data_IF_368998603288
#
_entry.id   IF_368998603288
#
_cell.length_a   1.000
_cell.length_b   1.000
_cell.length_c   1.000
_cell.angle_alpha   90.00
_cell.angle_beta   90.00
_cell.angle_gamma   90.00
#
_symmetry.space_group_name_H-M   'P 1'
#
loop_
_entity.id
_entity.type
_entity.pdbx_description
1 polymer ?
#
# COMPACT_ATOMS: atom_id res chain seq x y z
N UNK A 1 32.56 -3.54 3.30
CA UNK A 1 31.27 -4.60 2.82
C UNK A 1 30.40 -3.45 2.91
N UNK A 2 30.09 -2.15 1.73
CA UNK A 2 29.18 -1.24 2.00
C UNK A 2 29.22 -0.87 0.56
N UNK A 3 29.65 -1.24 -0.21
CA UNK A 3 29.75 -1.03 -1.67
C UNK A 3 28.60 -1.83 -2.77
N UNK A 4 28.52 -3.33 -2.27
CA UNK A 4 28.19 -4.29 -2.83
C UNK A 4 26.55 -3.94 -2.55
N UNK A 5 26.25 -3.67 -1.35
CA UNK A 5 24.44 -3.12 -1.46
C UNK A 5 23.98 -2.09 -1.94
N UNK A 6 24.84 -1.31 -2.48
CA UNK A 6 23.84 -0.01 -3.60
C UNK A 6 24.22 0.13 -4.20
N UNK A 7 24.99 -1.64 -4.95
CA UNK A 7 24.59 -1.75 -6.07
C UNK A 7 23.31 -2.70 -6.18
N UNK A 8 22.90 -3.67 -5.50
CA UNK A 8 21.77 -4.64 -5.81
C UNK A 8 20.37 -3.95 -5.56
N UNK A 9 20.80 -2.93 -4.52
CA UNK A 9 19.38 -1.98 -4.17
C UNK A 9 18.76 -1.39 -5.49
N UNK A 10 19.95 -0.97 -6.49
CA UNK A 10 19.50 -0.29 -7.80
C UNK A 10 18.81 -1.31 -9.01
N UNK A 11 19.46 -2.44 -9.00
CA UNK A 11 19.28 -3.72 -9.90
C UNK A 11 17.40 -3.42 -10.00
N UNK A 12 17.27 -3.45 -8.40
CA UNK A 12 15.74 -4.29 -8.22
C UNK A 12 14.68 -2.80 -8.65
N UNK A 13 15.56 -1.80 -9.26
CA UNK A 13 13.98 -0.48 -9.12
C UNK A 13 13.82 -0.43 -10.78
N UNK A 14 12.89 -0.22 -10.98
CA UNK A 14 12.80 0.18 -12.31
C UNK A 14 12.63 2.13 -12.58
N UNK A 15 13.18 2.07 -14.03
CA UNK A 15 13.71 3.03 -13.95
C UNK A 15 12.56 3.54 -15.20
N UNK A 16 11.62 4.66 -14.87
CA UNK A 16 10.56 5.04 -15.28
C UNK A 16 10.70 6.01 -16.88
N UNK A 17 11.74 6.68 -16.74
CA UNK A 17 12.51 7.69 -17.66
C UNK A 17 12.65 6.84 -19.21
N UNK A 18 12.59 5.03 -19.23
CA UNK A 18 12.80 4.15 -20.05
C UNK A 18 11.38 2.93 -20.50
N UNK A 19 10.20 3.89 -19.57
CA UNK A 19 9.06 3.74 -19.91
C UNK A 19 8.38 4.60 -21.10
N UNK A 20 7.74 4.05 -22.06
CA UNK A 20 6.34 4.64 -22.72
C UNK A 20 5.35 3.89 -22.68
N UNK A 21 4.00 5.08 -22.98
CA UNK A 21 2.77 3.80 -23.02
C UNK A 21 2.84 4.07 -24.99
N UNK A 22 2.01 2.93 -24.70
CA UNK A 22 1.58 2.68 -26.41
C UNK A 22 0.29 2.79 -26.55
N UNK A 23 -0.73 3.68 -27.17
CA UNK A 23 -1.92 3.66 -27.14
C UNK A 23 -2.07 2.91 -28.79
N UNK A 24 -2.76 2.06 -28.39
CA UNK A 24 -3.32 1.62 -30.08
C UNK A 24 -4.52 1.54 -30.80
N UNK A 25 -4.67 2.31 -31.70
CA UNK A 25 -6.12 2.85 -31.92
C UNK A 25 -7.40 3.26 -30.95
N UNK A 26 -6.83 4.01 -30.20
CA UNK A 26 -7.49 4.61 -29.30
C UNK A 26 -8.55 5.22 -29.80
N UNK A 27 -10.09 4.95 -29.06
CA UNK A 27 -11.18 5.38 -29.96
C UNK A 27 -11.45 6.69 -29.37
N UNK A 28 -11.58 7.65 -28.43
CA UNK A 28 -11.76 8.84 -27.78
C UNK A 28 -10.80 9.62 -27.43
N UNK A 29 -10.56 10.70 -27.85
CA UNK A 29 -9.30 11.52 -27.55
C UNK A 29 -9.29 11.95 -26.06
N UNK A 30 -10.36 11.43 -25.10
CA UNK A 30 -10.18 11.69 -23.85
C UNK A 30 -9.62 11.48 -23.00
N UNK A 31 -10.14 9.54 -23.87
CA UNK A 31 -9.42 8.82 -22.99
C UNK A 31 -7.26 9.19 -23.54
N UNK A 32 -7.66 8.96 -24.42
CA UNK A 32 -5.72 10.03 -23.98
C UNK A 32 -5.06 11.17 -23.13
N UNK A 33 -6.30 11.71 -23.23
CA UNK A 33 -6.24 12.97 -22.12
C UNK A 33 -6.14 12.48 -20.93
N UNK A 34 -6.90 11.33 -20.30
CA UNK A 34 -6.91 10.81 -18.87
C UNK A 34 -5.29 9.51 -19.08
N UNK A 35 -5.09 9.33 -19.89
CA UNK A 35 -3.68 8.90 -19.93
C UNK A 35 -3.03 9.65 -19.37
N UNK A 36 -2.81 10.78 -20.40
CA UNK A 36 -1.77 11.58 -20.03
C UNK A 36 -1.57 11.97 -18.79
N UNK A 37 -2.60 12.48 -17.72
CA UNK A 37 -2.68 12.11 -16.66
C UNK A 37 -2.41 11.35 -15.82
N UNK A 38 -2.51 9.98 -16.08
CA UNK A 38 -1.84 8.79 -15.36
C UNK A 38 -0.34 8.45 -15.61
N UNK A 39 0.09 9.28 -16.87
CA UNK A 39 2.15 9.14 -17.33
C UNK A 39 2.10 10.45 -16.10
N UNK A 40 1.88 11.22 -16.05
CA UNK A 40 1.98 12.43 -15.00
C UNK A 40 2.19 11.71 -13.50
N UNK A 41 1.06 11.54 -13.45
CA UNK A 41 0.70 10.87 -11.81
C UNK A 41 1.80 9.45 -11.44
N UNK A 42 2.53 8.80 -12.40
CA UNK A 42 3.44 7.92 -12.47
C UNK A 42 5.10 8.15 -13.31
N UNK A 43 5.18 9.27 -13.28
CA UNK A 43 6.35 9.42 -14.04
C UNK A 43 6.64 9.06 -15.47
N UNK A 44 6.05 8.73 -15.92
CA UNK A 44 6.05 8.14 -17.46
C UNK A 44 5.99 9.68 -18.68
N UNK A 45 6.72 9.88 -18.95
CA UNK A 45 6.79 11.02 -20.36
C UNK A 45 6.53 10.70 -21.41
N UNK A 46 6.21 9.59 -22.04
CA UNK A 46 6.38 9.56 -23.33
C UNK A 46 5.14 8.96 -23.57
N UNK A 47 4.74 8.65 -24.58
CA UNK A 47 3.40 8.68 -25.16
C UNK A 47 3.03 8.38 -26.59
N UNK A 48 2.61 7.55 -27.04
CA UNK A 48 3.04 7.00 -28.59
C UNK A 48 1.47 6.52 -28.87
N UNK A 49 0.84 7.27 -29.99
CA UNK A 49 -0.34 7.26 -30.06
C UNK A 49 -0.43 6.44 -31.85
N UNK A 50 -0.93 5.08 -31.81
CA UNK A 50 -0.55 4.11 -33.01
C UNK A 50 -1.81 4.23 -33.80
N UNK A 51 -2.10 5.47 -35.02
CA UNK A 51 -3.08 4.74 -36.19
C UNK A 51 -4.49 5.86 -35.60
N UNK A 52 -3.92 7.30 -34.57
CA UNK A 52 -5.32 7.39 -34.53
C UNK A 52 -6.50 7.87 -35.35
N UNK A 53 -7.34 7.72 -35.25
CA UNK A 53 -8.51 7.66 -36.45
C UNK A 53 -8.81 9.24 -36.68
N UNK A 54 -9.18 10.14 -35.42
CA UNK A 54 -9.42 11.94 -35.29
C UNK A 54 -8.96 12.35 -33.55
N UNK A 55 -7.74 13.23 -33.78
CA UNK A 55 -7.67 13.57 -32.63
C UNK A 55 -8.34 14.64 -32.30
N UNK A 56 -9.22 14.88 -31.44
CA UNK A 56 -9.52 16.25 -30.87
C UNK A 56 -8.79 16.69 -29.77
N UNK A 57 -7.56 17.69 -30.27
CA UNK A 57 -6.72 18.56 -28.86
C UNK A 57 -7.52 19.37 -28.01
N UNK A 58 -8.35 19.50 -28.28
CA UNK A 58 -9.42 20.28 -27.14
C UNK A 58 -9.80 19.27 -25.66
N UNK A 59 -9.99 18.37 -26.34
CA UNK A 59 -11.05 17.00 -25.66
C UNK A 59 -9.38 16.59 -24.92
N UNK A 60 -8.24 16.20 -25.55
CA UNK A 60 -7.38 15.75 -24.71
C UNK A 60 -6.80 17.08 -23.69
N UNK A 61 -6.60 18.30 -24.20
CA UNK A 61 -6.12 19.06 -23.03
C UNK A 61 -6.99 19.41 -21.86
N UNK A 62 -8.50 19.18 -22.10
CA UNK A 62 -9.50 19.30 -21.28
C UNK A 62 -9.28 18.27 -19.92
N UNK A 63 -8.84 17.05 -20.76
CA UNK A 63 -9.12 15.38 -19.58
C UNK A 63 -7.63 15.39 -18.85
N UNK A 64 -6.47 15.78 -19.84
CA UNK A 64 -5.07 15.83 -19.23
C UNK A 64 -5.22 16.75 -18.16
N UNK A 65 -5.84 17.95 -17.86
CA UNK A 65 -5.74 18.99 -17.05
C UNK A 65 -4.51 19.74 -17.25
N UNK A 66 -4.19 21.08 -16.48
CA UNK A 66 -2.82 21.87 -16.35
C UNK A 66 -1.73 20.70 -16.27
N UNK A 67 -2.03 19.92 -15.21
CA UNK A 67 -0.94 19.64 -14.44
C UNK A 67 0.34 18.16 -15.70
N UNK A 68 -0.31 17.79 -16.53
CA UNK A 68 0.07 17.16 -17.63
C UNK A 68 0.56 17.40 -18.58
N UNK A 69 0.25 18.61 -18.78
CA UNK A 69 0.29 19.57 -20.32
C UNK A 69 1.72 19.21 -20.92
N UNK A 70 2.73 19.29 -20.03
CA UNK A 70 3.90 18.80 -20.67
C UNK A 70 4.02 17.36 -21.14
N UNK A 71 3.21 16.65 -20.73
CA UNK A 71 3.57 14.66 -21.55
C UNK A 71 2.46 14.94 -22.67
N UNK A 72 1.48 15.97 -22.36
CA UNK A 72 0.72 15.98 -24.20
C UNK A 72 1.59 16.67 -25.21
N UNK A 73 2.33 17.79 -24.37
CA UNK A 73 3.03 18.28 -25.94
C UNK A 73 4.27 17.39 -26.01
N UNK A 74 4.21 16.37 -25.96
CA UNK A 74 5.46 15.10 -26.15
C UNK A 74 4.66 13.92 -27.01
N UNK A 75 3.19 14.19 -26.70
CA UNK A 75 2.44 12.96 -27.17
C UNK A 75 2.91 13.08 -28.89
N UNK A 76 2.97 11.91 -29.53
CA UNK A 76 4.17 11.26 -30.73
C UNK A 76 2.87 10.99 -31.36
N UNK A 77 2.48 10.95 -32.57
CA UNK A 77 1.19 10.04 -33.29
C UNK A 77 1.93 9.46 -34.56
N UNK A 78 1.63 7.93 -34.66
CA UNK A 78 2.48 7.49 -35.69
C UNK A 78 1.57 6.42 -36.24
N UNK A 79 1.90 5.45 -37.62
CA UNK A 79 0.91 4.74 -38.37
C UNK A 79 0.46 3.61 -38.33
N UNK A 80 1.80 3.27 -37.42
CA UNK A 80 1.81 1.42 -37.40
C UNK A 80 2.06 1.08 -36.09
N UNK A 81 2.49 -0.16 -35.99
CA UNK A 81 2.44 -0.25 -34.15
C UNK A 81 4.02 -0.97 -34.44
N UNK A 82 4.83 -1.42 -35.61
CA UNK A 82 5.77 -1.67 -36.00
C UNK A 82 6.93 -0.35 -36.06
N UNK A 83 6.47 0.71 -36.58
CA UNK A 83 7.28 1.77 -36.08
C UNK A 83 6.75 2.59 -34.83
N UNK A 84 6.01 2.53 -33.85
CA UNK A 84 5.55 2.92 -32.59
C UNK A 84 7.06 1.86 -31.88
N UNK A 85 7.11 0.81 -32.01
CA UNK A 85 8.22 -0.63 -31.32
C UNK A 85 9.44 -0.67 -31.96
N UNK A 86 9.71 -0.09 -32.96
CA UNK A 86 11.35 0.23 -33.67
C UNK A 86 12.43 0.59 -32.71
N UNK A 87 12.16 1.55 -31.68
CA UNK A 87 13.18 2.10 -30.95
C UNK A 87 13.42 0.88 -29.48
N UNK A 88 12.39 -0.07 -29.03
CA UNK A 88 12.50 -0.46 -27.72
C UNK A 88 12.69 -1.84 -27.69
N UNK A 89 13.65 -2.70 -26.90
CA UNK A 89 13.88 -3.49 -26.67
C UNK A 89 12.98 -4.34 -25.76
N UNK A 90 12.25 -3.84 -25.18
CA UNK A 90 11.57 -4.68 -24.56
C UNK A 90 9.86 -4.21 -24.29
N UNK A 91 8.83 -5.38 -24.76
CA UNK A 91 7.29 -4.72 -24.94
C UNK A 91 6.69 -5.87 -24.44
N UNK A 92 5.76 -5.15 -23.55
CA UNK A 92 4.72 -5.52 -23.02
C UNK A 92 3.48 -5.03 -23.46
N UNK A 93 2.43 -6.03 -24.05
CA UNK A 93 1.55 -6.47 -24.14
C UNK A 93 0.24 -6.53 -23.48
N UNK A 94 -0.27 -5.54 -23.13
CA UNK A 94 -1.82 -5.71 -21.72
C UNK A 94 -3.05 -6.29 -22.46
N UNK A 95 -3.48 -6.98 -22.15
CA UNK A 95 -4.90 -8.21 -22.43
C UNK A 95 -5.98 -8.14 -20.83
N UNK A 96 -7.39 -8.19 -20.85
CA UNK A 96 -8.46 -8.96 -20.23
C UNK A 96 -8.91 -10.05 -20.85
N UNK A 97 -8.01 -10.77 -21.73
CA UNK A 97 -8.70 -12.06 -22.10
C UNK A 97 -7.99 -12.97 -20.94
N UNK A 98 -7.95 -13.90 -20.46
CA UNK A 98 -7.64 -14.92 -19.53
C UNK A 98 -7.29 -16.28 -20.73
N UNK A 99 -6.37 -16.54 -21.32
CA UNK A 99 -5.62 -17.49 -22.07
C UNK A 99 -6.69 -18.18 -22.96
N UNK A 100 -6.25 -17.78 -23.97
CA UNK A 100 -7.15 -18.40 -25.10
C UNK A 100 -6.15 -19.84 -25.56
N UNK A 101 -6.60 -20.77 -26.55
CA UNK A 101 -5.21 -22.12 -27.08
C UNK A 101 -4.79 -21.76 -27.92
N UNK A 102 -4.45 -20.18 -27.91
CA UNK A 102 -3.26 -19.42 -29.49
C UNK A 102 -2.28 -18.77 -28.19
N UNK A 103 -2.80 -18.07 -27.03
CA UNK A 103 -2.20 -17.40 -26.05
C UNK A 103 -1.09 -18.42 -25.25
N UNK A 104 -1.01 -19.61 -25.62
CA UNK A 104 0.21 -20.25 -24.85
C UNK A 104 1.86 -19.54 -24.27
N UNK A 105 0.88 -18.42 -23.22
CA UNK A 105 2.09 -18.40 -22.76
C UNK A 105 1.61 -17.75 -21.53
N UNK A 106 2.10 -17.86 -19.88
CA UNK A 106 1.52 -17.03 -18.96
C UNK A 106 1.45 -15.96 -18.76
N UNK A 107 -0.30 -15.70 -19.12
CA UNK A 107 -0.11 -14.00 -19.40
C UNK A 107 0.23 -13.64 -17.36
N UNK A 108 1.11 -12.94 -16.87
CA UNK A 108 1.61 -12.56 -16.10
C UNK A 108 0.68 -11.30 -15.21
N UNK A 109 1.12 -11.34 -14.09
CA UNK A 109 -0.27 -10.59 -13.07
C UNK A 109 0.62 -9.63 -13.21
N UNK A 110 -0.14 -8.41 -13.65
CA UNK A 110 0.13 -6.93 -13.32
C UNK A 110 1.36 -6.68 -12.31
N UNK A 111 0.78 -7.32 -11.07
CA UNK A 111 1.49 -7.13 -9.84
C UNK A 111 3.07 -7.95 -9.75
N UNK A 112 3.13 -8.47 -10.70
CA UNK A 112 4.65 -9.43 -11.09
C UNK A 112 5.45 -8.47 -12.23
N UNK A 113 4.54 -7.33 -12.85
CA UNK A 113 5.19 -6.30 -13.93
C UNK A 113 6.63 -6.01 -13.35
N UNK A 114 6.88 -5.26 -12.22
CA UNK A 114 7.73 -4.47 -11.70
C UNK A 114 9.25 -5.54 -11.14
N UNK A 115 9.39 -6.65 -10.87
CA UNK A 115 9.82 -7.43 -11.00
C UNK A 115 10.51 -7.73 -11.96
N UNK A 116 9.89 -8.22 -13.01
CA UNK A 116 10.26 -8.47 -14.41
C UNK A 116 10.75 -7.54 -15.07
N UNK A 117 10.50 -6.11 -15.14
CA UNK A 117 11.23 -4.72 -15.70
C UNK A 117 11.73 -4.12 -15.24
N UNK A 118 11.60 -4.47 -13.84
CA UNK A 118 12.95 -3.51 -12.72
C UNK A 118 14.81 -3.70 -14.09
N UNK A 119 15.00 -5.17 -13.97
CA UNK A 119 16.53 -5.08 -14.57
C UNK A 119 16.66 -4.40 -15.67
N UNK A 120 15.42 -5.33 -17.03
CA UNK A 120 15.28 -4.67 -18.09
C UNK A 120 15.38 -2.94 -18.22
N UNK A 121 14.27 -2.33 -17.45
CA UNK A 121 14.75 -0.81 -17.77
C UNK A 121 15.85 -0.24 -17.07
N UNK A 122 16.98 -0.78 -16.84
CA UNK A 122 17.66 -0.15 -16.55
C UNK A 122 18.93 0.19 -17.82
N UNK A 123 18.85 -0.40 -18.97
CA UNK A 123 19.04 0.04 -19.46
C UNK A 123 18.67 -0.53 -21.17
N UNK A 124 17.84 -0.76 -21.24
CA UNK A 124 16.16 -0.72 -22.09
C UNK A 124 15.20 0.12 -21.98
N UNK A 125 15.39 0.41 -23.47
CA UNK A 125 13.79 0.87 -23.61
C UNK A 125 12.48 0.15 -23.55
N UNK A 126 11.47 0.41 -22.70
CA UNK A 126 10.21 -0.73 -22.71
C UNK A 126 8.71 -0.40 -23.14
N UNK A 127 8.13 -0.75 -23.70
CA UNK A 127 6.86 -0.29 -24.20
C UNK A 127 5.66 -0.95 -23.30
N UNK A 128 4.89 -0.15 -23.15
CA UNK A 128 3.34 -0.88 -22.44
C UNK A 128 2.58 -0.30 -23.47
N UNK A 129 2.28 -1.51 -24.22
CA UNK A 129 1.53 -1.76 -25.48
C UNK A 129 -0.11 -1.63 -24.67
N UNK A 130 -1.50 -1.07 -25.37
CA UNK A 130 -2.45 -0.94 -24.83
C UNK A 130 -3.61 -0.79 -26.10
N UNK A 131 -4.43 -1.94 -26.14
CA UNK A 131 -5.23 -1.43 -27.43
C UNK A 131 -6.63 -1.13 -26.83
N UNK A 132 -7.27 -0.91 -28.11
CA UNK A 132 -8.74 -0.04 -28.11
C UNK A 132 -9.50 -0.42 -26.89
N UNK A 133 -10.28 0.41 -26.44
CA UNK A 133 -11.47 -0.29 -25.21
C UNK A 133 -12.27 -1.05 -25.78
N UNK A 134 -12.95 -1.19 -26.73
CA UNK A 134 -13.78 -2.16 -27.16
C UNK A 134 -13.21 -3.65 -27.03
N UNK A 135 -11.93 -4.05 -27.84
CA UNK A 135 -11.59 -5.25 -28.19
C UNK A 135 -10.39 -5.52 -27.81
N UNK A 136 -9.33 -4.42 -27.39
CA UNK A 136 -7.89 -4.79 -26.87
C UNK A 136 -7.26 -5.34 -28.00
N UNK A 137 -5.83 -5.84 -27.79
CA UNK A 137 -5.10 -6.03 -29.09
C UNK A 137 -5.29 -6.84 -29.74
N UNK A 138 -5.25 -7.20 -30.76
CA UNK A 138 -5.78 -8.33 -31.36
C UNK A 138 -4.10 -9.36 -31.22
N UNK A 139 -4.66 -10.82 -31.87
CA UNK A 139 -3.40 -11.63 -31.36
C UNK A 139 -2.19 -11.26 -32.52
N UNK A 140 -2.38 -10.77 -33.29
CA UNK A 140 -0.77 -10.10 -34.27
C UNK A 140 -0.58 -9.24 -33.84
N UNK A 141 -0.90 -8.65 -32.66
CA UNK A 141 -0.58 -6.87 -31.94
C UNK A 141 0.08 -7.78 -30.42
N UNK A 142 0.03 -8.68 -30.49
CA UNK A 142 0.08 -9.36 -29.02
C UNK A 142 1.74 -10.37 -29.37
N UNK A 143 1.32 -10.86 -30.35
CA UNK A 143 2.82 -11.04 -31.07
C UNK A 143 3.88 -10.53 -30.91
N UNK A 144 3.86 -8.99 -31.35
CA UNK A 144 5.12 -8.26 -31.04
C UNK A 144 5.60 -8.17 -29.71
N UNK A 145 4.44 -8.78 -29.06
CA UNK A 145 5.19 -8.67 -27.25
C UNK A 145 5.86 -9.68 -27.04
N UNK A 146 7.05 -9.15 -26.52
CA UNK A 146 7.77 -9.90 -25.32
C UNK A 146 6.98 -10.83 -24.19
N UNK A 147 6.43 -10.12 -23.49
CA UNK A 147 5.47 -10.30 -22.49
C UNK A 147 4.33 -10.11 -22.69
N UNK A 148 2.96 -10.54 -22.13
CA UNK A 148 1.73 -10.39 -22.18
C UNK A 148 1.26 -10.38 -20.36
N UNK A 149 0.85 -8.87 -20.15
CA UNK A 149 0.34 -8.85 -19.01
C UNK A 149 -1.19 -8.72 -18.78
N UNK A 150 -2.05 -9.19 -17.42
CA UNK A 150 -3.59 -8.91 -17.17
C UNK A 150 -3.64 -8.54 -16.12
N UNK A 151 -4.61 -7.75 -16.14
CA UNK A 151 -4.95 -7.15 -14.75
C UNK A 151 -6.14 -7.89 -14.20
N UNK A 152 -6.05 -8.43 -13.17
CA UNK A 152 -6.93 -9.54 -12.72
C UNK A 152 -8.17 -8.19 -12.00
N UNK A 153 -9.08 -8.52 -12.54
CA UNK A 153 -10.47 -8.39 -12.87
C UNK A 153 -11.66 -9.49 -11.86
N UNK A 154 -12.76 -8.81 -12.12
CA UNK A 154 -13.79 -10.00 -12.07
C UNK A 154 -14.36 -10.70 -13.35
N UNK A 155 -14.91 -12.04 -13.17
CA UNK A 155 -14.87 -13.03 -14.14
C UNK A 155 -16.17 -12.35 -14.44
N UNK A 156 -17.43 -11.89 -13.99
CA UNK A 156 -18.36 -11.46 -14.80
C UNK A 156 -18.29 -10.12 -16.17
N UNK A 157 -16.85 -9.16 -15.21
CA UNK A 157 -17.02 -8.23 -16.05
C UNK A 157 -15.65 -7.87 -15.86
N UNK A 158 -15.10 -8.45 -16.92
CA UNK A 158 -13.50 -8.22 -17.42
C UNK A 158 -12.62 -6.42 -17.91
N UNK A 159 -13.45 -6.17 -18.21
CA UNK A 159 -13.46 -5.00 -19.47
C UNK A 159 -12.66 -3.43 -18.69
N UNK A 160 -11.96 -3.08 -18.47
CA UNK A 160 -11.75 -1.48 -17.83
C UNK A 160 -11.27 -0.68 -18.63
N UNK A 161 -11.69 0.56 -18.43
CA UNK A 161 -11.36 1.94 -19.13
C UNK A 161 -9.80 1.99 -19.30
N UNK A 162 -9.40 2.21 -20.70
CA UNK A 162 -8.09 2.49 -21.33
C UNK A 162 -7.07 2.81 -20.15
N UNK A 163 -7.51 4.10 -19.59
CA UNK A 163 -6.64 5.06 -18.70
C UNK A 163 -6.44 4.55 -17.43
N UNK A 164 -7.78 3.48 -16.99
CA UNK A 164 -7.77 2.55 -15.66
C UNK A 164 -6.43 1.59 -15.79
N UNK A 165 -7.08 1.00 -17.14
CA UNK A 165 -6.16 -0.09 -17.20
C UNK A 165 -4.05 0.42 -17.01
N UNK A 166 -4.09 1.68 -18.09
CA UNK A 166 -2.78 2.39 -17.98
C UNK A 166 -2.38 2.84 -16.70
N UNK A 167 -3.29 3.50 -15.60
CA UNK A 167 -3.02 3.41 -14.27
C UNK A 167 -2.39 2.76 -13.28
N UNK A 168 -3.19 1.59 -13.60
CA UNK A 168 -2.34 0.57 -12.88
C UNK A 168 -1.49 -0.48 -13.29
N UNK A 169 -1.50 -0.64 -14.82
CA UNK A 169 0.07 -1.00 -15.03
C UNK A 169 1.05 0.26 -14.66
N UNK A 170 1.20 1.45 -14.73
CA UNK A 170 2.07 1.94 -14.35
C UNK A 170 1.88 2.24 -12.94
N UNK A 171 1.42 2.51 -12.37
CA UNK A 171 1.64 2.78 -10.67
C UNK A 171 2.18 1.07 -9.98
N UNK A 172 2.23 -0.26 -10.78
CA UNK A 172 2.71 -0.90 -10.11
C UNK A 172 4.43 -0.89 -10.47
N UNK A 173 4.51 -0.45 -11.47
CA UNK A 173 5.75 -0.32 -12.34
C UNK A 173 6.18 1.26 -11.33
N UNK A 174 5.80 1.88 -11.26
CA UNK A 174 6.00 3.25 -10.22
C UNK A 174 6.15 3.05 -8.85
N UNK A 175 5.65 2.40 -8.28
CA UNK A 175 5.63 1.20 -6.89
C UNK A 175 7.33 0.50 -7.05
N UNK A 176 7.69 0.40 -7.80
CA UNK A 176 9.13 0.04 -8.03
C UNK A 176 10.49 0.55 -8.25
N UNK A 177 9.52 1.96 -8.19
CA UNK A 177 10.97 3.19 -8.69
C UNK A 177 11.28 3.03 -7.08
N UNK A 178 10.72 3.25 -5.99
CA UNK A 178 11.61 3.51 -4.87
C UNK A 178 12.09 2.71 -4.02
N UNK A 179 12.89 2.45 -2.96
CA UNK A 179 13.34 1.06 -2.14
C UNK A 179 12.25 0.07 -1.61
N UNK A 180 11.68 -0.72 -2.67
CA UNK A 180 10.76 -1.86 -2.05
C UNK A 180 11.32 -2.23 -0.52
N UNK A 181 10.77 -1.78 0.79
CA UNK A 181 11.29 -2.52 1.90
C UNK A 181 11.19 -3.53 1.77
N UNK A 182 12.68 -4.69 1.61
CA UNK A 182 12.64 -5.46 1.54
C UNK A 182 11.58 -6.32 2.65
N UNK A 183 10.92 -7.54 2.13
CA UNK A 183 9.69 -7.83 2.77
C UNK A 183 9.89 -7.91 4.15
N UNK A 184 9.11 -7.33 5.43
CA UNK A 184 9.56 -7.07 6.45
C UNK A 184 9.90 -8.19 7.24
N UNK A 185 11.77 -8.37 7.43
CA UNK A 185 12.23 -9.45 8.31
C UNK A 185 11.13 -9.73 9.47
N UNK A 186 10.17 -10.47 9.23
CA UNK A 186 9.43 -11.25 10.34
C UNK A 186 10.51 -11.68 11.45
N UNK A 187 10.71 -11.22 12.21
CA UNK A 187 12.00 -11.64 13.58
C UNK A 187 11.63 -13.16 13.55
N UNK A 188 12.39 -13.93 14.55
CA UNK A 188 12.04 -15.16 15.09
C UNK A 188 10.85 -15.07 16.14
N UNK A 189 9.53 -15.62 15.84
CA UNK A 189 8.62 -15.59 16.46
C UNK A 189 8.92 -16.58 17.54
N UNK A 190 8.00 -16.86 18.70
CA UNK A 190 8.05 -17.44 19.97
C UNK A 190 7.42 -19.02 19.28
N UNK A 191 8.19 -20.04 19.71
CA UNK A 191 7.30 -21.12 19.23
C UNK A 191 6.70 -21.63 20.65
N UNK A 192 5.73 -23.06 20.22
CA UNK A 192 4.62 -22.65 21.55
C UNK A 192 5.50 -23.53 22.67
N UNK A 193 6.73 -23.97 22.29
CA UNK A 193 7.20 -24.40 23.73
C UNK A 193 7.77 -23.40 24.19
N UNK A 194 8.16 -22.25 23.76
CA UNK A 194 9.18 -21.23 24.28
C UNK A 194 7.76 -20.32 25.17
N UNK A 195 6.76 -20.30 24.58
CA UNK A 195 5.31 -19.38 24.80
C UNK A 195 4.93 -20.38 26.28
N UNK A 196 4.74 -21.88 26.21
CA UNK A 196 4.31 -22.44 26.95
C UNK A 196 5.31 -22.18 28.39
N UNK A 197 7.08 -22.73 27.58
CA UNK A 197 7.41 -22.26 29.85
C UNK A 197 7.57 -20.93 29.72
N UNK A 198 7.22 -19.74 29.05
CA UNK A 198 7.13 -18.19 29.36
C UNK A 198 5.79 -18.17 30.59
N UNK A 199 4.78 -18.92 30.16
CA UNK A 199 3.85 -19.07 30.88
C UNK A 199 3.80 -19.63 32.26
N UNK A 200 4.94 -20.79 31.81
CA UNK A 200 5.27 -21.66 33.83
C UNK A 200 5.64 -20.42 34.44
N UNK A 201 6.59 -19.65 33.68
CA UNK A 201 7.60 -18.70 34.83
C UNK A 201 6.65 -17.92 35.18
N UNK A 202 5.82 -17.42 34.69
CA UNK A 202 4.60 -16.50 34.99
C UNK A 202 3.85 -16.95 36.35
N UNK A 203 3.03 -18.35 36.27
CA UNK A 203 2.65 -19.25 37.15
C UNK A 203 3.04 -19.34 38.16
N UNK A 204 4.78 -19.63 38.01
CA UNK A 204 4.93 -19.55 39.55
C UNK A 204 5.25 -18.28 40.45
N UNK A 205 5.79 -17.17 39.35
CA UNK A 205 6.00 -16.19 39.77
C UNK A 205 4.85 -15.42 40.48
N UNK A 206 3.52 -15.56 39.63
CA UNK A 206 2.03 -15.15 40.31
C UNK A 206 1.85 -16.26 41.57
N UNK A 207 2.21 -16.88 41.92
CA UNK A 207 1.91 -17.95 42.94
C UNK A 207 2.72 -17.37 43.87
N UNK A 208 4.06 -17.04 44.15
CA UNK A 208 5.34 -17.21 45.00
C UNK A 208 4.48 -15.29 45.40
N UNK A 209 4.14 -14.92 44.60
CA UNK A 209 4.00 -13.24 45.14
C UNK A 209 2.99 -13.25 45.75
N UNK A 210 1.73 -13.85 45.54
CA UNK A 210 0.30 -14.39 45.84
C UNK A 210 -0.77 -13.25 45.23
N UNK A 211 -0.35 -13.57 43.59
CA UNK A 211 -1.39 -11.89 42.81
C UNK A 211 -2.05 -13.19 42.04
N UNK A 212 -2.06 -14.51 42.11
CA UNK A 212 -3.15 -15.32 41.93
C UNK A 212 -3.57 -16.40 42.89
N UNK A 213 -4.60 -16.86 42.91
CA UNK A 213 -5.26 -17.69 44.11
C UNK A 213 -4.40 -19.54 43.74
N UNK A 214 -3.92 -19.94 45.12
CA UNK A 214 -3.23 -21.37 44.39
C UNK A 214 -4.77 -22.23 44.72
N UNK A 215 -5.72 -22.39 44.94
CA UNK A 215 -7.06 -22.90 44.79
C UNK A 215 -6.96 -23.35 43.07
N UNK A 216 -6.97 -22.38 42.61
CA UNK A 216 -7.41 -21.97 40.82
C UNK A 216 -6.43 -20.81 40.15
N UNK A 217 -5.26 -21.53 39.76
CA UNK A 217 -4.50 -21.01 39.03
C UNK A 217 -4.38 -21.14 37.75
N UNK A 218 -4.64 -21.82 36.88
CA UNK A 218 -5.45 -22.11 35.73
C UNK A 218 -6.28 -20.95 35.12
N UNK A 219 -8.00 -20.89 35.76
CA UNK A 219 -8.58 -19.77 35.64
C UNK A 219 -7.69 -18.25 35.52
N UNK A 220 -7.02 -18.16 35.85
CA UNK A 220 -6.30 -16.73 35.68
C UNK A 220 -5.13 -17.01 34.52
N UNK A 221 -4.82 -17.98 34.36
CA UNK A 221 -3.22 -18.35 33.43
C UNK A 221 -3.76 -18.46 31.86
N UNK A 222 -5.79 -18.37 31.73
CA UNK A 222 -6.11 -18.15 31.01
C UNK A 222 -6.29 -17.36 30.20
N UNK A 223 -6.77 -16.15 31.47
CA UNK A 223 -7.13 -14.85 31.16
C UNK A 223 -5.04 -14.46 30.75
N UNK A 224 -4.34 -14.86 31.35
CA UNK A 224 -2.95 -14.05 31.06
C UNK A 224 -2.30 -14.33 29.61
N UNK A 225 -3.07 -16.15 29.46
CA UNK A 225 -2.78 -16.85 28.09
C UNK A 225 -3.38 -15.79 26.27
N UNK A 226 -4.53 -15.22 27.12
CA UNK A 226 -5.61 -14.59 26.22
C UNK A 226 -4.93 -13.06 26.20
N UNK A 227 -4.37 -12.46 27.25
CA UNK A 227 -3.56 -11.40 26.81
C UNK A 227 -2.81 -11.12 25.89
N UNK A 228 -1.58 -12.38 25.97
CA UNK A 228 -0.96 -12.48 25.07
C UNK A 228 -0.66 -12.79 24.09
N UNK A 229 -2.06 -13.96 23.31
CA UNK A 229 -2.36 -13.96 22.26
C UNK A 229 -2.74 -12.71 21.26
N UNK A 230 -3.16 -11.72 21.88
CA UNK A 230 -3.61 -10.81 21.28
C UNK A 230 -2.34 -9.95 20.62
N UNK A 231 -1.19 -10.24 21.05
CA UNK A 231 0.20 -9.85 20.21
C UNK A 231 0.95 -10.77 19.12
N UNK A 232 1.68 -10.59 18.37
CA UNK A 232 2.52 -11.60 17.98
C UNK A 232 4.22 -12.14 18.90
N UNK A 233 4.20 -12.60 19.64
CA UNK A 233 5.44 -12.46 20.49
C UNK A 233 6.23 -13.05 19.51
N UNK A 234 7.42 -12.31 19.99
CA UNK A 234 9.32 -12.86 19.22
C UNK A 234 10.20 -13.89 20.05
N UNK A 235 10.84 -14.62 20.25
CA UNK A 235 11.69 -14.96 20.76
C UNK A 235 12.06 -14.29 22.33
N UNK A 236 12.87 -13.46 21.52
CA UNK A 236 13.69 -12.38 22.51
C UNK A 236 12.26 -11.85 23.12
N UNK A 237 10.92 -11.75 23.17
CA UNK A 237 10.02 -11.19 24.17
C UNK A 237 10.07 -11.87 25.24
N UNK A 238 9.63 -13.40 25.17
CA UNK A 238 9.78 -14.59 25.68
C UNK A 238 11.08 -14.72 26.73
N UNK A 239 12.00 -14.20 26.34
CA UNK A 239 13.36 -14.52 27.24
C UNK A 239 13.56 -13.27 27.99
N UNK A 240 12.99 -11.50 27.39
CA UNK A 240 12.60 -10.89 28.40
C UNK A 240 11.66 -11.16 29.76
N UNK A 241 10.54 -11.24 29.19
CA UNK A 241 9.77 -11.61 30.27
C UNK A 241 10.01 -12.53 31.54
N UNK A 242 10.37 -13.98 30.89
CA UNK A 242 11.04 -14.82 31.72
C UNK A 242 12.07 -14.65 32.36
N UNK A 243 13.29 -13.58 31.58
CA UNK A 243 13.76 -12.60 32.50
C UNK A 243 13.81 -11.69 33.79
N UNK A 244 12.59 -11.33 33.51
CA UNK A 244 11.88 -10.42 34.95
C UNK A 244 11.27 -11.53 35.86
N UNK A 245 11.00 -12.05 35.47
CA UNK A 245 10.36 -13.61 36.69
C UNK A 245 11.53 -13.48 37.44
N UNK A 246 12.59 -14.29 36.69
CA UNK A 246 13.85 -14.71 37.37
C UNK A 246 14.38 -13.61 37.81
N UNK A 247 14.51 -12.07 37.84
CA UNK A 247 14.87 -11.52 38.39
C UNK A 247 13.63 -10.57 39.65
N UNK A 248 13.15 -10.94 39.85
CA UNK A 248 12.14 -10.54 40.80
C UNK A 248 11.90 -11.86 42.01
N UNK A 249 11.61 -12.94 41.23
CA UNK A 249 12.61 -14.31 42.27
C UNK A 249 13.68 -13.78 43.00
N UNK A 250 14.66 -13.64 42.39
CA UNK A 250 15.83 -13.25 42.98
C UNK A 250 15.88 -12.09 44.09
N UNK A 251 15.12 -11.17 43.99
CA UNK A 251 14.79 -9.99 44.67
C UNK A 251 14.52 -10.67 46.06
N UNK A 252 13.00 -11.58 45.76
CA UNK A 252 12.44 -11.92 46.83
C UNK A 252 13.00 -12.90 47.76
N UNK A 253 13.91 -13.74 47.29
CA UNK A 253 14.60 -14.55 47.85
C UNK A 253 15.87 -14.01 48.93
N UNK A 254 16.17 -12.55 48.30
CA UNK A 254 17.26 -11.79 49.53
C UNK A 254 18.44 -11.69 48.60
N UNK A 255 18.87 -12.68 47.53
CA UNK A 255 19.78 -13.02 46.81
C UNK A 255 20.40 -12.01 45.90
N UNK A 256 20.48 -10.61 45.93
CA UNK A 256 20.71 -9.71 45.63
C UNK A 256 22.42 -9.47 46.00
N UNK A 257 23.12 -9.63 45.08
CA UNK A 257 24.43 -9.27 45.23
C UNK A 257 25.19 -8.89 44.08
N UNK A 258 25.54 -7.41 44.33
CA UNK A 258 26.66 -7.08 43.34
C UNK A 258 27.07 -6.95 41.89
N UNK A 259 27.18 -5.86 41.46
CA UNK A 259 27.21 -5.65 39.74
C UNK A 259 26.48 -5.11 39.26
N UNK A 260 25.62 -4.62 39.07
CA UNK A 260 24.98 -3.05 38.20
C UNK A 260 26.19 -2.31 38.20
N UNK A 261 27.35 -2.25 37.32
CA UNK A 261 28.13 -0.59 37.07
C UNK A 261 27.10 0.79 37.51
N UNK A 262 27.37 1.30 38.66
CA UNK A 262 26.88 2.88 38.09
C UNK A 262 27.69 3.43 37.25
N UNK A 263 26.12 3.58 36.30
CA UNK A 263 26.64 4.52 35.55
C UNK A 263 25.71 5.99 36.41
N UNK A 264 26.52 6.65 37.40
CA UNK A 264 26.01 7.74 37.61
C UNK A 264 25.46 8.47 36.18
N UNK A 265 24.47 9.31 36.22
CA UNK A 265 23.78 10.21 35.95
C UNK A 265 22.22 9.75 35.49
N UNK A 266 20.94 9.56 36.45
CA UNK A 266 19.61 10.31 36.32
C UNK A 266 19.21 10.44 37.08
N UNK A 267 19.21 11.54 37.85
CA UNK A 267 18.62 12.11 39.19
C UNK A 267 16.71 11.81 38.57
N UNK A 268 16.05 10.86 38.86
CA UNK A 268 14.73 11.57 38.65
C UNK A 268 13.91 11.05 40.39
N UNK A 269 13.42 12.22 40.59
CA UNK A 269 12.96 12.15 42.47
C UNK A 269 11.53 11.37 42.11
N UNK A 270 11.75 10.89 42.99
CA UNK A 270 10.38 10.08 43.56
C UNK A 270 8.98 10.79 43.51
N UNK A 271 7.96 10.53 42.44
CA UNK A 271 6.64 10.34 42.06
C UNK A 271 6.13 9.51 42.62
N UNK A 272 4.90 9.20 43.48
CA UNK A 272 3.80 8.33 43.18
C UNK A 272 3.24 8.04 42.04
N UNK A 273 3.37 6.82 41.40
CA UNK A 273 2.51 6.85 40.12
C UNK A 273 1.05 6.77 40.16
N UNK A 274 0.75 6.93 41.32
CA UNK A 274 -0.77 6.43 41.30
C UNK A 274 -1.91 7.67 41.82
N UNK A 275 -1.11 8.96 42.27
CA UNK A 275 -1.92 9.90 41.80
C UNK A 275 -2.51 10.49 40.33
N UNK A 276 -3.61 9.86 40.66
CA UNK A 276 -4.95 10.87 39.22
C UNK A 276 -4.56 12.10 39.90
N UNK A 277 -5.01 13.22 38.90
CA UNK A 277 -5.05 14.55 38.80
C UNK A 277 -6.22 14.57 39.35
N UNK A 278 -6.94 15.16 40.38
CA UNK A 278 -7.99 15.84 40.64
C UNK A 278 -7.93 17.06 39.63
N UNK A 279 -9.13 17.36 38.66
CA UNK A 279 -9.30 18.20 38.06
C UNK A 279 -9.75 19.62 38.64
N UNK A 280 -8.80 20.46 39.09
CA UNK A 280 -8.93 21.82 39.67
C UNK A 280 -9.58 22.80 38.87
N UNK A 281 -11.23 22.92 38.89
CA UNK A 281 -11.63 24.23 38.50
C UNK A 281 -11.16 25.29 39.18
N UNK A 282 -10.63 26.39 38.44
CA UNK A 282 -10.34 27.59 38.38
C UNK A 282 -10.48 28.41 37.22
N UNK A 283 -11.23 29.39 37.62
CA UNK A 283 -11.65 30.08 36.01
C UNK A 283 -10.77 31.32 36.11
N UNK A 284 -10.62 32.17 35.21
CA UNK A 284 -10.28 33.15 34.75
C UNK A 284 -9.12 33.35 33.64
N UNK A 285 -9.79 34.55 32.90
CA UNK A 285 -10.51 35.25 32.37
C UNK A 285 -9.73 36.09 31.63
N UNK A 286 -10.26 36.32 30.01
CA UNK A 286 -10.86 37.35 29.35
C UNK A 286 -11.85 37.70 28.23
N UNK A 287 -12.38 39.04 28.81
CA UNK A 287 -13.58 39.04 28.22
C UNK A 287 -13.97 39.27 26.60
N UNK A 288 -15.17 39.50 26.42
CA UNK A 288 -15.78 39.40 24.91
C UNK A 288 -16.06 40.62 24.10
N UNK A 289 -15.62 40.34 22.91
CA UNK A 289 -16.41 41.45 22.32
C UNK A 289 -17.50 41.36 21.59
N UNK A 290 -18.46 41.91 21.37
CA UNK A 290 -19.68 42.23 20.60
C UNK A 290 -20.17 41.97 19.28
N UNK A 291 -21.36 41.11 19.48
CA UNK A 291 -22.38 41.96 17.98
C UNK A 291 -22.31 41.51 17.12
N UNK A 292 -23.15 40.81 16.03
CA UNK A 292 -24.35 41.13 15.36
C UNK A 292 -25.72 40.02 15.48
N UNK A 293 -26.37 40.33 15.73
CA UNK A 293 -28.06 39.86 15.51
C UNK A 293 -28.29 38.74 14.33
N UNK A 294 -28.79 37.49 14.14
CA UNK A 294 -30.11 37.14 13.24
C UNK A 294 -31.11 36.03 13.89
N UNK A 295 -32.16 36.87 13.94
CA UNK A 295 -33.67 36.20 14.56
C UNK A 295 -34.09 34.35 14.24
N UNK A 296 -34.41 34.35 15.43
CA UNK A 296 -34.83 32.79 15.09
C UNK A 296 -36.38 33.19 14.59
N UNK A 297 -36.78 32.45 13.58
CA UNK A 297 -38.01 32.03 13.15
C UNK A 297 -38.08 30.49 13.07
N UNK A 298 -39.75 30.04 14.11
CA UNK A 298 -40.12 29.14 14.18
C UNK A 298 -40.71 28.48 13.15
N UNK A 299 -40.60 27.22 12.43
CA UNK A 299 -41.53 26.50 11.49
C UNK A 299 -41.43 25.28 11.54
N UNK A 300 -42.73 24.93 11.70
CA UNK A 300 -43.48 23.21 11.25
C UNK A 300 -42.90 22.40 10.90
N UNK A 301 -42.67 21.22 11.53
CA UNK A 301 -42.63 19.64 11.16
C UNK A 301 -43.78 19.59 10.36
N UNK A 302 -43.88 19.28 8.82
CA UNK A 302 -44.99 18.33 8.32
C UNK A 302 -44.58 17.21 7.88
N UNK A 303 -44.62 16.24 8.39
CA UNK A 303 -44.29 14.82 7.64
C UNK A 303 -44.92 14.63 6.13
N UNK A 304 -44.64 14.02 5.03
CA UNK A 304 -45.37 13.66 3.94
C UNK A 304 -45.83 12.23 3.88
N UNK A 305 -46.80 11.49 3.60
CA UNK A 305 -46.95 10.39 3.11
C UNK A 305 -47.85 10.11 1.79
N UNK A 306 -47.03 9.46 0.90
CA UNK A 306 -47.82 8.93 -0.15
C UNK A 306 -49.00 9.37 -1.32
N UNK A 307 -48.27 9.45 -2.41
CA UNK A 307 -49.27 9.41 -3.72
C UNK A 307 -48.63 8.46 -4.72
N UNK A 308 -49.32 7.03 -4.92
CA UNK A 308 -49.51 6.45 -6.01
C UNK A 308 -50.91 6.56 -6.44
N UNK A 309 -51.56 6.13 -7.90
CA UNK A 309 -52.45 5.74 -7.97
C UNK A 309 -53.17 6.60 -8.68
N UNK A 310 -53.60 6.99 -9.89
CA UNK A 310 -54.72 7.34 -11.21
C UNK A 310 -56.19 6.54 -10.73
N UNK A 311 -56.89 7.09 -11.31
CA UNK A 311 -57.83 6.63 -12.00
C UNK A 311 -59.01 7.59 -12.10
N UNK A 312 -59.76 7.26 -13.58
CA UNK A 312 -60.69 8.25 -14.01
C UNK A 312 -61.09 9.83 -14.33
#
# INVERSE_FOLDING_TARGET
>A
MTLQTRTEADENRVNMGNVSIVLVRPKHSGNIGSVARCASNTDVEHIIVVDPREIDREEIDKMATHAAKQVVEKIRCVYSLDEALASFQYVVGTTARRGGSNLRGAIMSSTDLGAAIAPVSRVNRVALVFGPEDRGLTNRELQRCHIIAGIPTSENFTSLNLSHAVMIVCYELFSWRGEHPAPPRIPRLASSVELEAMYDSLRDLFLKIDFINAENPDYWMVAVRNLFSRTTLRARDVKIIRGICRQVERYGEGKTSGSRKQNKNLDIPPGDPYKIPKATNQAGGIRPQSDTTISAGKGKRRSPAEEYGGKS
#
